data_IF_736918045941
#
_entry.id   IF_736918045941
#
_cell.length_a   1.000
_cell.length_b   1.000
_cell.length_c   1.000
_cell.angle_alpha   90.00
_cell.angle_beta   90.00
_cell.angle_gamma   90.00
#
_symmetry.space_group_name_H-M   'P 1'
#
loop_
_entity.id
_entity.type
_entity.pdbx_description
1 polymer ?
#
# COMPACT_ATOMS: atom_id res chain seq x y z
N UNK A 1 14.98 15.53 16.07
CA UNK A 1 15.08 16.15 14.69
C UNK A 1 13.86 15.36 13.46
N UNK A 2 13.28 14.59 13.29
CA UNK A 2 12.39 14.29 12.58
C UNK A 2 10.81 14.87 12.72
N UNK A 3 11.08 15.85 13.66
CA UNK A 3 9.61 16.12 13.14
C UNK A 3 9.56 18.07 13.52
N UNK A 4 10.16 18.47 12.20
CA UNK A 4 10.00 20.27 11.94
C UNK A 4 8.73 20.00 11.81
N UNK A 5 8.38 21.21 11.84
CA UNK A 5 6.83 21.80 11.62
C UNK A 5 6.65 21.46 10.46
N UNK A 6 5.35 20.76 10.23
CA UNK A 6 4.76 20.54 9.39
C UNK A 6 5.10 19.22 8.75
N UNK A 7 5.91 18.25 8.88
CA UNK A 7 6.19 17.14 8.26
C UNK A 7 5.45 15.99 9.03
N UNK A 8 4.80 14.92 8.65
CA UNK A 8 4.27 13.77 9.16
C UNK A 8 5.24 12.92 8.72
N UNK A 9 5.35 12.14 9.92
CA UNK A 9 5.88 10.91 9.66
C UNK A 9 5.13 9.76 10.08
N UNK A 10 5.08 8.37 8.89
CA UNK A 10 4.68 7.54 9.14
C UNK A 10 5.69 6.18 9.12
N UNK A 11 5.02 5.27 9.94
CA UNK A 11 5.97 3.63 10.29
C UNK A 11 4.25 3.16 9.81
N UNK A 12 5.43 2.28 9.10
CA UNK A 12 4.72 0.76 8.55
C UNK A 12 5.52 -0.70 9.81
N UNK A 13 4.89 -1.14 10.00
CA UNK A 13 5.56 -2.53 11.19
C UNK A 13 4.85 -3.63 10.88
N UNK A 14 5.48 -4.39 10.92
CA UNK A 14 4.48 -5.96 11.52
C UNK A 14 3.95 -6.16 12.35
N UNK A 15 4.12 -5.21 13.29
CA UNK A 15 3.23 -5.03 15.21
C UNK A 15 3.75 -6.13 15.81
N UNK A 16 4.84 -7.00 15.71
CA UNK A 16 4.88 -8.20 16.53
C UNK A 16 5.98 -7.42 17.92
N UNK A 17 6.52 -5.98 17.35
CA UNK A 17 7.18 -5.59 18.93
C UNK A 17 6.72 -4.21 19.05
N UNK A 18 5.29 -4.24 19.42
CA UNK A 18 4.97 -2.77 19.46
C UNK A 18 5.24 -1.52 20.65
N UNK A 19 5.96 -2.53 21.34
CA UNK A 19 6.55 -2.03 22.19
C UNK A 19 7.97 -0.80 22.36
N UNK A 20 8.49 -1.24 20.86
CA UNK A 20 9.53 -0.42 20.33
C UNK A 20 8.72 1.34 20.20
N UNK A 21 7.66 1.01 19.70
CA UNK A 21 6.73 2.17 19.11
C UNK A 21 6.55 2.85 20.25
N UNK A 22 6.06 2.61 21.66
CA UNK A 22 5.98 3.48 22.55
C UNK A 22 6.77 4.84 23.16
N UNK A 23 7.72 4.24 23.10
CA UNK A 23 8.41 5.64 23.15
C UNK A 23 8.00 7.19 22.20
N UNK A 24 8.02 6.60 20.58
CA UNK A 24 8.40 7.39 19.77
C UNK A 24 6.33 8.08 19.91
N UNK A 25 5.63 7.10 20.41
CA UNK A 25 3.99 7.01 20.24
C UNK A 25 3.68 8.70 21.42
N UNK A 26 4.39 8.48 22.89
CA UNK A 26 4.35 9.12 23.74
C UNK A 26 4.72 10.49 23.37
N UNK A 27 5.83 10.29 22.80
CA UNK A 27 6.62 11.81 22.63
C UNK A 27 5.88 12.13 20.97
N UNK A 28 5.58 11.97 20.06
CA UNK A 28 4.94 12.42 18.97
C UNK A 28 3.75 11.64 19.00
N UNK A 29 2.56 12.10 19.40
CA UNK A 29 1.81 11.95 19.40
C UNK A 29 1.00 11.70 18.06
N UNK A 30 1.15 12.77 17.23
CA UNK A 30 0.63 12.53 15.70
C UNK A 30 1.82 11.72 14.56
N UNK A 31 2.36 10.74 15.36
CA UNK A 31 3.23 10.14 14.58
C UNK A 31 1.88 9.02 13.85
N UNK A 32 2.19 8.77 12.57
CA UNK A 32 1.18 7.31 11.91
C UNK A 32 1.31 6.24 12.38
N UNK A 33 1.15 5.23 12.95
CA UNK A 33 1.90 3.60 12.90
C UNK A 33 0.71 2.90 12.15
N UNK A 34 1.03 2.12 11.05
CA UNK A 34 0.13 0.78 10.70
C UNK A 34 0.98 -0.24 10.46
N UNK A 35 -0.11 -1.04 11.42
CA UNK A 35 0.20 -2.67 11.74
C UNK A 35 -0.43 -3.18 10.10
N UNK A 36 0.44 -4.06 9.87
CA UNK A 36 -0.06 -5.08 8.77
C UNK A 36 -0.65 -5.96 9.51
N UNK A 37 -1.48 -5.97 9.36
CA UNK A 37 -3.29 -7.09 9.84
C UNK A 37 -3.87 -7.90 8.75
N UNK A 38 -3.48 -9.04 7.79
CA UNK A 38 -3.69 -9.79 6.31
C UNK A 38 -5.49 -9.90 6.44
N UNK A 39 -6.02 -10.67 7.78
CA UNK A 39 -6.82 -11.60 8.06
C UNK A 39 -7.38 -11.30 9.34
N UNK A 40 -8.41 -12.04 10.15
CA UNK A 40 -8.58 -12.49 11.41
C UNK A 40 -7.96 -13.66 11.72
N UNK A 41 -7.43 -13.63 13.39
CA UNK A 41 -6.75 -14.80 13.40
C UNK A 41 -5.81 -15.60 12.79
N UNK A 42 -6.52 -17.14 12.01
CA UNK A 42 -5.29 -17.91 11.45
C UNK A 42 -5.02 -17.45 9.73
N UNK A 43 -5.96 -16.64 9.43
CA UNK A 43 -5.88 -16.19 7.88
C UNK A 43 -4.44 -15.44 8.17
N UNK A 44 -4.61 -14.24 9.04
CA UNK A 44 -3.55 -13.33 9.37
C UNK A 44 -2.11 -14.04 9.57
N UNK A 45 -2.19 -15.42 10.45
CA UNK A 45 -1.66 -16.16 10.82
C UNK A 45 -0.56 -16.74 9.87
N UNK A 46 -1.72 -17.63 8.71
CA UNK A 46 -1.11 -18.18 7.99
C UNK A 46 -0.44 -17.39 7.14
N UNK A 47 -0.94 -16.12 6.47
CA UNK A 47 -0.32 -15.47 5.48
C UNK A 47 0.72 -14.52 6.06
N UNK A 48 1.05 -13.91 7.13
CA UNK A 48 2.39 -14.08 7.64
C UNK A 48 3.19 -14.84 8.37
N UNK A 49 2.81 -15.96 8.17
CA UNK A 49 3.94 -17.10 8.86
C UNK A 49 4.11 -16.61 10.30
N UNK A 50 3.51 -16.15 11.19
CA UNK A 50 3.84 -15.83 12.48
C UNK A 50 2.66 -16.63 13.45
N UNK A 51 3.07 -17.05 15.07
CA UNK A 51 2.15 -17.78 15.72
C UNK A 51 1.62 -16.72 16.87
N UNK A 52 0.27 -16.70 16.91
CA UNK A 52 -0.85 -15.45 17.17
C UNK A 52 -0.50 -14.38 16.88
N UNK A 53 0.04 -13.66 16.21
CA UNK A 53 0.40 -12.40 15.59
C UNK A 53 -0.60 -11.64 15.32
N UNK A 54 -1.90 -12.43 14.68
CA UNK A 54 -3.38 -11.28 15.15
C UNK A 54 -3.18 -10.67 16.24
N UNK A 55 -3.41 -11.94 17.66
CA UNK A 55 -3.36 -11.21 18.81
C UNK A 55 -2.89 -10.20 19.28
N UNK A 56 -1.34 -10.32 19.19
CA UNK A 56 -0.51 -9.62 19.45
C UNK A 56 -0.33 -8.42 19.08
N UNK A 57 -0.57 -7.70 17.02
CA UNK A 57 -1.53 -6.87 16.43
C UNK A 57 -1.59 -6.35 17.20
N UNK A 58 -3.19 -6.70 17.52
CA UNK A 58 -4.43 -6.02 18.12
C UNK A 58 -4.30 -5.33 19.37
N UNK A 59 -2.94 -6.31 20.05
CA UNK A 59 -2.85 -6.11 21.91
C UNK A 59 -2.21 -4.89 21.61
N UNK A 60 -1.02 -4.87 20.65
CA UNK A 60 -0.20 -3.73 20.57
C UNK A 60 -0.51 -2.78 19.98
N UNK A 61 -1.52 -2.12 19.06
CA UNK A 61 -2.39 -1.24 18.33
C UNK A 61 -2.78 -0.74 19.76
N UNK A 62 -3.48 -1.14 20.55
CA UNK A 62 -4.70 -0.82 21.21
C UNK A 62 -4.15 0.04 22.30
N UNK A 63 -2.83 -0.46 22.97
CA UNK A 63 -2.04 -0.07 23.47
C UNK A 63 -1.12 1.35 23.50
N UNK A 64 -0.51 0.93 22.27
CA UNK A 64 -0.29 2.33 21.58
C UNK A 64 -1.18 3.93 21.82
N UNK A 65 -2.80 2.93 21.17
CA UNK A 65 -3.78 3.91 21.49
C UNK A 65 -3.86 4.37 22.85
N UNK A 66 -3.67 3.69 24.03
CA UNK A 66 -3.78 3.89 25.24
C UNK A 66 -2.67 5.44 25.76
N UNK A 67 -1.95 5.07 25.10
CA UNK A 67 -0.76 5.77 25.48
C UNK A 67 -0.67 7.19 24.48
N UNK A 68 -1.99 7.55 23.68
CA UNK A 68 -2.05 9.10 23.25
C UNK A 68 -2.02 9.45 22.08
N UNK A 69 -1.56 7.68 21.29
CA UNK A 69 -1.41 7.63 19.68
C UNK A 69 -2.66 8.26 18.94
N UNK A 70 -2.31 9.12 18.17
CA UNK A 70 -3.42 9.96 17.53
C UNK A 70 -4.18 9.32 15.84
N UNK A 71 -2.86 8.89 15.58
CA UNK A 71 -3.54 8.39 13.95
C UNK A 71 -2.57 6.80 13.77
N UNK A 72 -3.57 5.84 14.49
CA UNK A 72 -3.01 4.42 14.58
C UNK A 72 -3.74 3.50 13.34
N UNK A 73 -3.38 2.75 13.44
CA UNK A 73 -4.53 1.98 12.07
C UNK A 73 -3.74 0.29 11.41
N UNK A 74 -4.30 -0.23 11.01
CA UNK A 74 -4.00 -1.69 10.48
C UNK A 74 -3.81 -1.15 8.54
N UNK A 75 -3.12 -2.01 7.93
CA UNK A 75 -2.84 -2.25 6.65
C UNK A 75 -2.83 -3.41 6.17
N UNK A 76 -3.88 -3.81 5.34
CA UNK A 76 -4.07 -5.12 4.76
C UNK A 76 -3.50 -5.20 3.00
N UNK A 77 -2.83 -6.01 2.79
CA UNK A 77 -2.56 -5.91 1.50
C UNK A 77 -3.61 -7.30 0.98
N UNK A 78 -4.45 -6.95 -0.17
CA UNK A 78 -5.45 -7.52 -0.48
C UNK A 78 -4.67 -8.60 -1.98
N UNK A 79 -5.33 -9.82 -1.49
CA UNK A 79 -4.67 -11.04 -2.19
C UNK A 79 -6.20 -11.98 -2.18
N UNK A 80 -5.82 -12.83 -2.93
CA UNK A 80 -6.62 -14.41 -2.77
C UNK A 80 -6.95 -14.96 -1.41
N UNK A 81 -5.86 -15.26 -0.52
CA UNK A 81 -6.45 -15.33 -0.12
C UNK A 81 -6.98 -14.95 1.72
N UNK A 82 -7.18 -13.56 1.30
CA UNK A 82 -7.74 -12.70 2.60
C UNK A 82 -8.98 -11.85 2.24
N UNK A 83 -8.78 -11.76 0.92
CA UNK A 83 -10.20 -10.78 0.19
C UNK A 83 -11.94 -11.03 1.37
N UNK A 84 -12.05 -12.26 1.58
CA UNK A 84 -13.06 -12.52 2.40
C UNK A 84 -13.34 -11.66 3.83
N UNK A 85 -12.15 -11.92 4.06
CA UNK A 85 -11.89 -11.07 5.54
C UNK A 85 -11.57 -9.42 5.29
N UNK A 86 -11.22 -8.72 4.46
CA UNK A 86 -11.32 -7.60 4.48
C UNK A 86 -12.38 -6.63 4.52
N UNK A 87 -13.20 -6.56 4.22
CA UNK A 87 -14.64 -5.99 4.57
C UNK A 87 -14.97 -5.98 6.57
N UNK A 88 -14.64 -6.97 6.67
CA UNK A 88 -14.67 -7.34 8.18
C UNK A 88 -13.88 -6.97 9.17
N UNK A 89 -12.61 -6.60 8.87
CA UNK A 89 -11.01 -6.57 9.33
C UNK A 89 -11.66 -4.65 9.18
N UNK A 90 -12.48 -4.48 8.05
CA UNK A 90 -12.18 -2.17 8.23
C UNK A 90 -13.33 -2.43 8.79
N UNK A 91 -14.43 -3.07 9.34
CA UNK A 91 -15.83 -2.87 10.32
C UNK A 91 -14.98 -3.06 11.38
N UNK A 92 -14.18 -4.18 11.91
CA UNK A 92 -13.27 -4.50 12.91
C UNK A 92 -12.30 -2.98 13.28
N UNK A 93 -11.71 -2.50 12.53
CA UNK A 93 -10.67 -0.89 12.70
C UNK A 93 -11.73 0.09 13.14
N UNK A 94 -13.19 0.12 12.24
CA UNK A 94 -14.00 1.18 12.62
C UNK A 94 -14.18 0.96 14.24
N UNK A 95 -14.81 -0.57 14.51
CA UNK A 95 -14.78 -0.43 15.89
C UNK A 95 -14.24 -0.16 17.36
N UNK A 96 -12.95 -0.30 16.50
CA UNK A 96 -11.70 -0.18 17.89
C UNK A 96 -11.19 1.55 17.93
N UNK A 97 -11.90 2.13 16.64
CA UNK A 97 -11.66 3.58 16.72
C UNK A 97 -10.31 3.59 16.03
N UNK A 98 -9.54 2.95 14.96
CA UNK A 98 -8.30 3.21 14.37
C UNK A 98 -8.62 2.97 12.49
N UNK A 99 -7.42 3.50 12.24
CA UNK A 99 -7.60 3.58 10.66
C UNK A 99 -7.44 2.17 9.81
N UNK A 100 -7.89 2.04 8.73
CA UNK A 100 -7.85 0.81 7.96
C UNK A 100 -7.45 1.42 6.59
N UNK A 101 -6.28 1.19 6.27
CA UNK A 101 -5.80 1.00 4.65
C UNK A 101 -5.59 -0.39 4.01
N UNK A 102 -5.43 -0.05 2.89
CA UNK A 102 -5.33 -1.10 2.17
C UNK A 102 -4.28 -0.97 0.71
N UNK A 103 -3.54 -2.20 0.61
CA UNK A 103 -2.93 -2.05 -0.82
C UNK A 103 -3.48 -3.12 -1.52
N UNK A 104 -2.87 -3.73 -2.88
CA UNK A 104 -2.83 -4.69 -3.10
C UNK A 104 -1.57 -5.50 -3.71
N UNK A 105 -1.40 -6.82 -3.44
CA UNK A 105 -0.21 -7.36 -4.41
C UNK A 105 0.24 -6.92 -5.21
N UNK A 106 1.76 -6.47 -4.90
CA UNK A 106 2.33 -6.42 -5.97
C UNK A 106 4.22 -6.62 -6.04
N UNK A 107 4.41 -6.37 -7.31
CA UNK A 107 6.16 -6.64 -6.90
C UNK A 107 6.73 -5.70 -6.73
N UNK A 108 7.81 -5.86 -6.49
CA UNK A 108 9.07 -4.53 -5.71
C UNK A 108 10.22 -5.19 -5.76
N UNK A 109 11.27 -4.22 -6.35
CA UNK A 109 12.61 -5.16 -6.72
C UNK A 109 13.41 -5.14 -5.22
N UNK A 110 12.95 -4.55 -4.31
CA UNK A 110 13.90 -4.01 -3.27
C UNK A 110 13.52 -5.13 -2.16
N UNK A 111 12.40 -5.81 -2.65
CA UNK A 111 11.83 -7.09 -1.93
C UNK A 111 11.90 -8.42 -2.31
N UNK A 112 12.94 -8.52 -3.70
CA UNK A 112 13.03 -9.42 -4.56
C UNK A 112 11.70 -10.74 -5.01
N UNK A 113 10.84 -9.58 -4.89
CA UNK A 113 9.36 -10.39 -5.32
C UNK A 113 9.25 -9.89 -6.97
N UNK A 114 8.50 -10.68 -7.69
CA UNK A 114 7.90 -10.40 -9.24
C UNK A 114 7.33 -11.55 -9.68
N UNK A 115 6.57 -12.65 -8.72
CA UNK A 115 5.93 -13.50 -8.33
C UNK A 115 4.25 -13.49 -7.57
N UNK A 116 4.56 -12.05 -7.13
CA UNK A 116 2.96 -12.26 -6.62
C UNK A 116 2.30 -11.53 -7.79
N UNK A 117 0.82 -12.60 -7.97
CA UNK A 117 -0.65 -12.61 -8.47
C UNK A 117 -1.64 -12.57 -7.73
N UNK A 118 -2.73 -11.89 -8.19
CA UNK A 118 -3.66 -12.10 -8.06
C UNK A 118 -4.61 -12.94 -9.05
N UNK A 119 -5.01 -13.99 -8.51
CA UNK A 119 -5.64 -15.30 -9.48
C UNK A 119 -6.91 -15.06 -9.50
N UNK A 120 -8.01 -14.98 -8.75
CA UNK A 120 -9.37 -14.76 -9.21
C UNK A 120 -9.72 -13.16 -9.00
N UNK A 121 -8.97 -12.51 -10.02
CA UNK A 121 -8.99 -10.97 -9.87
C UNK A 121 -10.43 -10.66 -10.26
N UNK A 122 -11.58 -11.26 -10.19
CA UNK A 122 -12.83 -10.73 -10.11
C UNK A 122 -13.06 -11.11 -8.96
N UNK A 123 -13.39 -12.29 -8.48
CA UNK A 123 -13.69 -12.27 -6.62
C UNK A 123 -13.27 -10.82 -6.22
N UNK A 124 -11.89 -10.88 -6.34
CA UNK A 124 -11.60 -9.88 -5.57
C UNK A 124 -11.89 -8.85 -5.94
N UNK A 125 -11.72 -7.98 -6.83
CA UNK A 125 -12.73 -7.23 -7.61
C UNK A 125 -13.85 -6.23 -6.93
N UNK A 126 -14.88 -7.74 -6.72
CA UNK A 126 -16.21 -7.57 -6.25
C UNK A 126 -15.89 -7.74 -4.70
N UNK A 127 -15.22 -8.44 -3.82
CA UNK A 127 -15.19 -7.66 -2.60
C UNK A 127 -14.71 -6.53 -2.45
N UNK A 128 -13.67 -6.19 -3.49
CA UNK A 128 -13.20 -4.43 -3.26
C UNK A 128 -14.50 -3.85 -2.91
N UNK A 129 -15.57 -4.04 -3.99
CA UNK A 129 -16.80 -2.97 -3.97
C UNK A 129 -17.44 -2.90 -3.11
N UNK A 130 -17.37 -4.05 -2.36
CA UNK A 130 -18.27 -4.14 -1.10
C UNK A 130 -17.23 -3.21 0.35
N UNK A 131 -16.47 -3.17 -0.34
CA UNK A 131 -15.66 -2.67 1.28
C UNK A 131 -15.47 -0.96 0.72
N UNK A 132 -15.64 -0.48 -0.67
CA UNK A 132 -15.92 0.71 -1.24
C UNK A 132 -17.55 1.26 -0.79
N UNK A 133 -18.50 0.70 -0.90
CA UNK A 133 -19.54 0.40 -0.64
C UNK A 133 -19.71 0.79 1.08
N UNK A 134 -18.82 0.28 1.68
CA UNK A 134 -18.75 0.37 3.41
C UNK A 134 -18.03 1.47 4.22
N UNK A 135 -17.36 1.71 3.01
CA UNK A 135 -15.96 3.02 3.71
C UNK A 135 -17.16 4.18 3.06
N UNK A 136 -17.85 4.30 2.18
CA UNK A 136 -18.73 5.55 1.58
C UNK A 136 -20.20 5.97 2.39
N UNK A 137 -20.58 4.49 3.46
CA UNK A 137 -21.27 4.70 4.06
C UNK A 137 -21.04 5.20 5.51
N UNK A 138 -19.89 5.48 5.93
CA UNK A 138 -18.94 6.33 7.24
C UNK A 138 -19.36 7.87 7.04
N UNK A 139 -19.71 8.36 8.05
CA UNK A 139 -19.12 9.95 8.10
C UNK A 139 -18.08 10.53 7.74
N UNK A 140 -17.09 9.87 8.04
CA UNK A 140 -15.16 10.01 8.23
C UNK A 140 -15.22 10.93 6.09
N UNK A 141 -14.71 11.83 6.42
CA UNK A 141 -13.91 12.25 4.77
C UNK A 141 -12.97 11.84 4.53
N UNK A 142 -12.30 11.38 5.45
CA UNK A 142 -11.50 10.17 5.17
C UNK A 142 -11.31 8.83 4.43
N UNK A 143 -12.51 8.39 4.65
CA UNK A 143 -12.94 7.15 4.32
C UNK A 143 -13.20 7.19 3.10
N UNK A 144 -13.91 8.33 2.64
CA UNK A 144 -14.55 8.56 1.06
C UNK A 144 -13.35 8.80 0.22
N UNK A 145 -12.30 9.80 0.60
CA UNK A 145 -11.30 9.60 -0.37
C UNK A 145 -10.17 7.93 -0.46
N UNK A 146 -10.46 7.17 0.75
CA UNK A 146 -10.35 6.03 0.83
C UNK A 146 -10.79 4.92 -0.30
N UNK A 147 -11.84 5.34 -0.12
CA UNK A 147 -12.87 4.41 -1.22
C UNK A 147 -12.57 4.62 -3.03
N UNK A 148 -11.94 6.09 -2.82
CA UNK A 148 -11.54 5.86 -4.41
C UNK A 148 -10.42 5.78 -5.09
N UNK A 149 -9.49 5.45 -3.76
CA UNK A 149 -8.23 4.76 -3.97
C UNK A 149 -8.32 3.02 -4.12
N UNK A 150 -8.90 2.51 -2.98
CA UNK A 150 -9.82 1.39 -3.53
C UNK A 150 -10.39 0.82 -5.02
N UNK A 151 -11.26 1.65 -5.58
CA UNK A 151 -11.50 1.93 -7.04
C UNK A 151 -10.28 1.67 -7.69
N UNK A 152 -9.36 2.81 -7.51
CA UNK A 152 -7.90 2.36 -8.39
C UNK A 152 -7.16 1.03 -8.09
N UNK A 153 -7.38 0.60 -6.80
CA UNK A 153 -7.18 -1.04 -6.55
C UNK A 153 -7.30 -1.75 -7.54
N UNK A 154 -9.32 -1.54 -7.79
CA UNK A 154 -9.80 -2.72 -8.63
C UNK A 154 -9.30 -2.66 -10.15
N UNK A 155 -9.12 -1.31 -10.37
CA UNK A 155 -8.53 -1.29 -11.99
C UNK A 155 -6.84 -1.66 -11.63
N UNK A 156 -6.11 -1.94 -10.97
CA UNK A 156 -4.80 -2.45 -10.83
C UNK A 156 -4.70 -4.30 -10.75
N UNK A 157 -6.01 -4.53 -10.56
CA UNK A 157 -6.61 -5.99 -9.92
C UNK A 157 -6.67 -6.42 -11.46
N UNK A 158 -7.68 -5.98 -12.38
CA UNK A 158 -8.19 -5.95 -13.54
C UNK A 158 -6.58 -6.06 -14.49
N UNK A 159 -6.15 -5.58 -14.16
CA UNK A 159 -4.62 -4.81 -15.18
C UNK A 159 -5.05 -3.99 -16.16
N UNK A 160 -6.04 -3.14 -15.79
CA UNK A 160 -6.32 -1.89 -16.70
C UNK A 160 -5.26 -0.51 -15.99
N UNK A 161 -5.23 0.24 -17.17
CA UNK A 161 -4.56 1.74 -16.76
C UNK A 161 -5.28 2.29 -15.41
N UNK A 162 -4.36 2.84 -15.40
CA UNK A 162 -4.12 4.45 -13.68
C UNK A 162 -5.24 4.93 -13.79
N UNK A 163 -6.37 4.95 -13.11
CA UNK A 163 -7.36 6.07 -13.25
C UNK A 163 -6.55 7.45 -13.14
N UNK A 164 -5.42 7.85 -12.82
CA UNK A 164 -4.51 8.85 -12.45
C UNK A 164 -3.37 8.61 -12.68
N UNK A 165 -2.87 9.78 -13.53
CA UNK A 165 -0.84 9.61 -14.03
C UNK A 165 -0.41 9.93 -12.92
N UNK A 166 0.86 8.65 -12.57
CA UNK A 166 1.90 8.48 -12.00
C UNK A 166 2.64 10.31 -11.69
N UNK A 167 3.21 10.66 -10.44
CA UNK A 167 3.93 11.47 -10.03
C UNK A 167 4.97 11.56 -9.22
N UNK A 168 5.29 10.28 -9.31
CA UNK A 168 6.66 9.51 -8.92
C UNK A 168 7.67 10.35 -9.35
N UNK A 169 8.99 10.39 -8.73
CA UNK A 169 10.41 11.30 -9.04
C UNK A 169 10.01 12.96 -9.01
N UNK A 170 8.67 13.30 -8.50
CA UNK A 170 8.28 14.75 -8.22
C UNK A 170 7.26 14.91 -7.37
N UNK A 171 6.12 14.32 -6.76
CA UNK A 171 6.04 14.30 -5.35
C UNK A 171 5.91 12.87 -4.43
N UNK A 172 6.56 11.98 -5.18
CA UNK A 172 6.81 11.26 -4.15
C UNK A 172 8.62 10.86 -5.22
N UNK A 173 9.49 10.02 -3.79
CA UNK A 173 10.47 9.58 -4.09
C UNK A 173 10.65 8.11 -2.88
N UNK A 174 11.38 7.54 -3.57
CA UNK A 174 12.00 6.20 -2.64
C UNK A 174 13.64 6.11 -2.39
N UNK A 175 14.19 6.46 -1.20
CA UNK A 175 15.08 5.90 -0.52
C UNK A 175 15.75 4.74 0.31
N UNK A 176 16.36 4.09 -0.33
CA UNK A 176 16.85 2.71 -0.03
C UNK A 176 17.35 2.90 1.47
N UNK A 177 18.05 1.72 1.67
CA UNK A 177 19.12 1.88 3.16
C UNK A 177 20.68 2.12 2.94
N UNK A 178 20.77 2.20 1.69
CA UNK A 178 22.04 3.00 0.90
C UNK A 178 21.99 4.29 1.09
N UNK A 179 21.22 4.98 1.14
CA UNK A 179 20.82 6.55 0.36
C UNK A 179 20.81 6.30 -0.58
N UNK A 180 20.85 5.33 -1.73
CA UNK A 180 20.16 5.53 -2.84
C UNK A 180 18.97 5.97 -3.20
N UNK A 181 18.39 8.03 -4.25
CA UNK A 181 17.12 7.77 -4.18
C UNK A 181 16.67 7.08 -5.74
N UNK A 182 15.57 6.74 -5.80
CA UNK A 182 14.79 6.74 -7.16
C UNK A 182 13.27 7.45 -7.02
N UNK A 183 13.07 7.66 -8.30
CA UNK A 183 11.91 7.81 -8.52
C UNK A 183 10.51 7.02 -7.81
N UNK A 184 10.75 5.99 -8.17
CA UNK A 184 9.96 4.80 -7.10
C UNK A 184 10.05 3.64 -7.00
N UNK A 185 9.59 2.83 -6.13
CA UNK A 185 9.61 1.80 -5.46
C UNK A 185 9.86 0.73 -6.32
N UNK A 186 9.17 0.52 -7.88
CA UNK A 186 8.74 -0.53 -7.87
C UNK A 186 10.16 -1.01 -9.44
N UNK A 187 10.75 0.57 -10.19
CA UNK A 187 11.39 0.29 -11.04
C UNK A 187 12.92 0.37 -10.97
N UNK A 188 13.48 -0.27 -10.77
CA UNK A 188 15.10 0.32 -10.22
C UNK A 188 16.06 1.00 -11.09
N UNK A 189 15.73 0.76 -12.55
CA UNK A 189 15.98 1.72 -13.71
C UNK A 189 15.86 3.12 -13.20
N UNK A 190 15.11 3.71 -12.55
CA UNK A 190 14.65 4.45 -12.39
C UNK A 190 15.76 5.71 -10.91
N UNK A 191 16.94 5.38 -10.73
CA UNK A 191 17.79 5.97 -9.95
C UNK A 191 18.37 7.23 -10.30
N UNK A 192 17.81 8.18 -9.24
CA UNK A 192 18.04 9.81 -9.34
C UNK A 192 19.30 9.94 -8.87
N UNK A 193 19.81 9.60 -7.94
CA UNK A 193 21.14 9.30 -7.43
C UNK A 193 21.37 9.28 -5.72
N UNK A 194 22.44 9.66 -5.04
CA UNK A 194 22.54 9.37 -3.90
C UNK A 194 23.20 10.10 -3.06
N UNK A 195 21.87 10.17 -1.94
CA UNK A 195 22.56 11.07 -0.76
C UNK A 195 23.33 11.45 0.46
N UNK A 196 24.67 10.30 0.00
CA UNK A 196 25.67 10.04 0.73
C UNK A 196 26.88 10.78 -0.46
N UNK A 197 26.37 11.29 -1.72
CA UNK A 197 27.84 11.63 -2.10
C UNK A 197 26.93 13.49 -3.04
N UNK A 198 25.69 13.46 -3.00
CA UNK A 198 24.71 14.72 -3.34
C UNK A 198 23.69 15.01 -2.18
N UNK A 199 23.43 16.24 -2.50
CA UNK A 199 22.35 17.16 -1.61
C UNK A 199 21.21 17.05 -2.16
N UNK A 200 20.13 16.99 -1.78
CA UNK A 200 18.47 16.61 -2.25
C UNK A 200 18.60 17.43 -3.73
N UNK A 201 18.72 18.87 -3.14
CA UNK A 201 18.50 19.47 -4.34
C UNK A 201 19.89 19.61 -5.87
N UNK A 202 20.93 19.07 -5.55
CA UNK A 202 21.36 18.47 -6.65
C UNK A 202 20.69 17.43 -7.55
N UNK A 203 20.45 16.41 -6.26
CA UNK A 203 19.65 15.10 -6.83
C UNK A 203 18.42 15.98 -7.87
N UNK A 204 17.59 16.50 -7.11
CA UNK A 204 16.05 16.54 -7.69
C UNK A 204 16.20 17.88 -9.10
N UNK A 205 17.52 18.23 -8.93
CA UNK A 205 17.18 19.34 -10.05
C UNK A 205 18.73 19.08 -11.43
N UNK A 206 18.81 17.92 -10.93
CA UNK A 206 19.73 17.14 -12.04
C UNK A 206 19.12 16.96 -13.57
N UNK A 207 20.05 17.08 -14.74
CA UNK A 207 19.34 17.05 -15.99
C UNK A 207 18.68 15.25 -15.62
N UNK A 208 19.57 14.79 -15.36
CA UNK A 208 19.15 12.71 -14.77
C UNK A 208 17.86 13.03 -14.61
N UNK A 209 17.20 13.89 -13.20
CA UNK A 209 16.18 13.94 -12.92
C UNK A 209 15.20 14.45 -13.71
N UNK A 210 14.93 14.94 -14.45
CA UNK A 210 14.39 15.43 -15.29
C UNK A 210 14.29 14.50 -16.43
N UNK A 211 15.40 14.05 -17.04
CA UNK A 211 15.11 12.69 -17.94
C UNK A 211 14.04 11.31 -17.73
N UNK A 212 14.64 10.95 -16.09
CA UNK A 212 13.88 10.14 -15.54
C UNK A 212 12.25 10.66 -15.38
N UNK A 213 11.69 11.53 -15.11
CA UNK A 213 10.44 12.18 -14.55
C UNK A 213 9.87 12.39 -16.06
N UNK A 214 10.36 12.10 -17.42
CA UNK A 214 10.00 11.95 -18.54
C UNK A 214 9.44 10.38 -18.87
N UNK A 215 10.58 9.64 -18.45
CA UNK A 215 10.42 7.96 -17.83
C UNK A 215 9.47 7.49 -17.23
N UNK A 216 8.60 8.29 -16.33
CA UNK A 216 7.61 7.69 -15.39
C UNK A 216 6.58 8.74 -16.23
N UNK A 217 6.66 9.63 -16.51
CA UNK A 217 5.22 10.03 -17.38
C UNK A 217 4.73 8.73 -18.48
N UNK A 218 5.85 8.49 -19.12
CA UNK A 218 5.70 7.22 -20.40
C UNK A 218 5.23 5.89 -19.74
N UNK A 219 5.66 5.50 -18.60
CA UNK A 219 5.51 4.15 -17.90
C UNK A 219 3.72 4.06 -17.67
N UNK A 220 3.47 2.93 -18.50
CA UNK A 220 2.47 1.84 -18.65
C UNK A 220 1.88 1.06 -17.35
N UNK A 221 2.77 1.29 -15.86
CA UNK A 221 2.32 0.30 -15.23
C UNK A 221 1.18 0.96 -14.12
N UNK A 222 0.31 -0.23 -14.02
CA UNK A 222 -0.83 0.21 -13.01
C UNK A 222 0.08 -0.38 -11.99
N UNK A 223 0.89 0.49 -11.14
CA UNK A 223 1.13 0.33 -9.40
C UNK A 223 0.51 0.62 -8.52
N UNK A 224 -1.01 0.89 -8.49
CA UNK A 224 -1.72 1.47 -8.12
C UNK A 224 -1.16 1.66 -6.19
N UNK A 225 0.28 2.14 -5.87
CA UNK A 225 0.23 2.32 -4.45
C UNK A 225 0.12 3.89 -4.32
N UNK A 226 -0.64 2.85 -2.54
CA UNK A 226 -1.63 4.09 -1.53
C UNK A 226 -0.29 5.52 -1.75
N UNK A 227 0.92 5.59 -1.70
CA UNK A 227 1.71 6.83 -1.51
C UNK A 227 1.92 7.88 -3.34
N UNK A 228 2.04 6.63 -4.12
CA UNK A 228 2.06 7.73 -5.49
C UNK A 228 0.62 8.28 -5.82
N UNK A 229 -0.84 7.61 -5.75
CA UNK A 229 -2.02 7.56 -5.79
C UNK A 229 -2.19 8.63 -4.73
N UNK A 230 -1.96 8.35 -3.45
CA UNK A 230 -2.49 9.80 -2.59
C UNK A 230 -1.92 11.01 -2.95
N UNK A 231 -0.70 11.04 -2.98
CA UNK A 231 0.27 12.71 -3.46
C UNK A 231 -0.82 13.07 -5.07
N UNK A 232 -1.20 12.07 -5.94
CA UNK A 232 -1.57 12.57 -7.58
C UNK A 232 -2.87 13.05 -7.38
N UNK A 233 -4.07 12.04 -6.62
CA UNK A 233 -5.30 12.87 -5.87
C UNK A 233 -5.84 13.84 -5.67
N UNK A 234 -3.85 14.91 -4.77
CA UNK A 234 -4.38 16.21 -3.96
C UNK A 234 -3.77 17.04 -4.67
N UNK A 235 -3.23 16.62 -6.01
CA UNK A 235 -2.47 17.70 -7.31
C UNK A 235 -3.76 18.12 -8.28
N UNK A 236 -4.19 19.33 -8.13
CA UNK A 236 -5.25 19.78 -8.83
C UNK A 236 -5.03 19.78 -10.49
N UNK A 237 -3.49 20.20 -10.67
CA UNK A 237 -2.78 20.34 -12.26
C UNK A 237 -2.34 19.19 -12.63
N UNK A 238 -2.55 17.49 -12.07
CA UNK A 238 -2.09 16.37 -12.95
C UNK A 238 -3.22 15.76 -13.89
N UNK A 239 -3.74 15.29 -14.57
CA UNK A 239 -4.57 15.42 -16.17
C UNK A 239 -5.23 13.99 -15.22
N UNK A 240 -6.90 14.16 -14.80
CA UNK A 240 -7.08 12.73 -14.56
C UNK A 240 -8.68 12.50 -15.29
N UNK A 241 -9.00 11.12 -15.59
CA UNK A 241 -9.94 10.86 -16.42
C UNK A 241 -11.06 11.48 -16.19
N UNK A 242 -12.18 12.25 -17.10
CA UNK A 242 -13.65 13.23 -16.88
C UNK A 242 -14.48 12.65 -15.88
N UNK A 243 -14.29 11.11 -16.34
CA UNK A 243 -15.49 10.56 -15.45
C UNK A 243 -15.16 10.13 -13.73
N UNK A 244 -13.73 10.16 -13.49
CA UNK A 244 -13.43 9.60 -12.11
C UNK A 244 -12.61 10.58 -11.62
N UNK A 245 -12.37 11.87 -11.51
CA UNK A 245 -12.19 12.76 -11.11
C UNK A 245 -11.98 12.49 -9.27
N UNK A 246 -11.28 12.35 -8.63
CA UNK A 246 -11.57 12.08 -7.44
C UNK A 246 -12.69 13.04 -6.29
N UNK A 247 -12.28 14.01 -6.39
CA UNK A 247 -13.49 14.87 -5.72
C UNK A 247 -14.95 14.64 -6.11
N UNK A 248 -15.64 14.68 -7.27
CA UNK A 248 -16.41 14.57 -8.02
C UNK A 248 -17.29 13.43 -7.53
N UNK A 249 -16.33 12.33 -8.26
CA UNK A 249 -16.53 10.67 -7.56
C UNK A 249 -16.73 10.13 -6.54
N UNK A 250 -16.15 10.94 -5.36
CA UNK A 250 -16.00 10.98 -4.04
C UNK A 250 -17.76 11.59 -4.09
N UNK A 251 -17.77 12.51 -3.97
CA UNK A 251 -19.19 13.69 -3.65
C UNK A 251 -20.18 13.00 -3.90
N UNK A 252 -20.60 12.49 -5.50
CA UNK A 252 -21.67 12.03 -5.92
C UNK A 252 -22.13 10.25 -5.66
N UNK A 253 -20.65 9.37 -5.37
CA UNK A 253 -21.34 8.19 -4.47
C UNK A 253 -21.42 8.38 -3.08
N UNK A 254 -20.74 9.28 -2.55
CA UNK A 254 -21.50 9.30 -1.16
C UNK A 254 -22.56 9.62 -1.15
N UNK A 255 -23.02 10.79 -1.79
CA UNK A 255 -24.44 11.15 -1.78
C UNK A 255 -25.37 9.83 -2.12
N UNK A 256 -25.18 9.10 -2.95
CA UNK A 256 -25.81 7.60 -3.39
C UNK A 256 -26.18 6.74 -2.27
N UNK A 257 -24.83 6.65 -2.00
CA UNK A 257 -24.43 5.66 -0.39
C UNK A 257 -25.48 5.64 0.60
N UNK A 258 -25.03 7.10 1.00
CA UNK A 258 -25.98 8.16 2.26
C UNK A 258 -27.73 7.81 1.85
N UNK A 259 -28.36 8.00 0.25
CA UNK A 259 -29.65 7.82 0.49
C UNK A 259 -29.79 6.25 -0.30
N UNK A 260 -28.95 5.22 0.43
CA UNK A 260 -29.32 3.94 0.10
C UNK A 260 -29.05 3.59 -1.46
N UNK A 261 -28.46 4.59 -2.45
CA UNK A 261 -28.40 3.91 -4.05
C UNK A 261 -27.50 3.14 -3.98
N UNK A 262 -27.29 2.15 -4.85
CA UNK A 262 -26.02 0.92 -5.53
C UNK A 262 -25.15 2.10 -6.40
N UNK A 263 -24.08 2.02 -5.57
CA UNK A 263 -22.67 2.48 -6.54
C UNK A 263 -22.81 1.95 -8.01
N UNK A 264 -22.57 2.75 -8.94
CA UNK A 264 -22.53 2.15 -10.32
C UNK A 264 -20.93 2.07 -11.05
N UNK A 265 -21.10 0.93 -9.79
CA UNK A 265 -19.13 0.24 -10.50
C UNK A 265 -18.98 0.48 -11.84
N UNK A 266 -19.94 -0.19 -12.90
CA UNK A 266 -19.65 -0.69 -14.41
C UNK A 266 -19.48 1.01 -15.04
N UNK A 267 -20.04 2.02 -14.46
CA UNK A 267 -20.11 3.20 -15.30
C UNK A 267 -18.17 3.56 -15.19
N UNK A 268 -17.71 3.11 -14.25
CA UNK A 268 -15.79 3.94 -14.23
C UNK A 268 -15.27 2.37 -14.11
N UNK A 269 -15.35 0.95 -13.93
CA UNK A 269 -14.77 -0.14 -14.76
C UNK A 269 -15.33 -1.16 -15.70
N UNK A 270 -14.72 -1.63 -16.30
CA UNK A 270 -14.84 -2.31 -17.57
C UNK A 270 -14.46 -3.91 -17.31
N UNK A 271 -15.67 -4.26 -16.37
CA UNK A 271 -15.73 -6.14 -16.29
C UNK A 271 -15.28 -6.68 -17.63
N UNK A 272 -15.75 -6.23 -18.51
CA UNK A 272 -15.27 -7.24 -20.01
C UNK A 272 -14.05 -7.52 -20.56
N UNK A 273 -13.12 -6.70 -19.95
CA UNK A 273 -11.73 -6.65 -19.69
C UNK A 273 -10.81 -7.15 -18.77
N UNK A 274 -10.27 -8.47 -18.87
CA UNK A 274 -10.06 -8.88 -17.27
C UNK A 274 -8.30 -9.09 -18.28
N UNK A 275 -7.13 -8.47 -17.79
CA UNK A 275 -5.79 -8.73 -18.55
C UNK A 275 -5.46 -9.94 -17.42
N UNK A 276 -5.00 -10.91 -18.22
CA UNK A 276 -4.22 -11.98 -17.48
C UNK A 276 -2.88 -12.21 -17.80
N UNK A 277 -1.72 -12.07 -16.78
CA UNK A 277 -0.49 -12.57 -17.33
C UNK A 277 -0.60 -14.15 -17.18
N UNK A 278 -0.64 -14.84 -18.55
CA UNK A 278 -0.04 -16.01 -18.39
C UNK A 278 1.31 -16.66 -17.97
N UNK A 279 2.17 -15.98 -17.94
CA UNK A 279 3.44 -16.07 -17.28
C UNK A 279 3.54 -16.38 -16.08
N UNK A 280 2.21 -16.00 -15.25
CA UNK A 280 2.78 -16.44 -13.73
C UNK A 280 2.54 -17.83 -13.68
N UNK A 281 2.92 -18.56 -12.79
CA UNK A 281 2.37 -20.04 -12.39
C UNK A 281 1.58 -19.73 -11.88
N UNK A 282 0.31 -20.67 -11.84
CA UNK A 282 -0.51 -20.93 -11.33
C UNK A 282 -0.62 -21.59 -9.66
N UNK A 283 -1.27 -21.40 -9.17
CA UNK A 283 -1.23 -21.52 -7.09
C UNK A 283 -0.63 -22.63 -6.71
N UNK A 284 -1.05 -23.76 -7.43
CA UNK A 284 -0.79 -25.48 -7.35
C UNK A 284 0.67 -25.73 -6.93
N UNK A 285 1.78 -24.78 -7.71
CA UNK A 285 2.90 -24.93 -7.10
C UNK A 285 3.65 -23.84 -6.20
N UNK A 286 2.62 -23.22 -5.54
CA UNK A 286 3.28 -22.75 -4.11
C UNK A 286 2.98 -23.48 -3.09
N UNK A 287 2.07 -24.56 -3.23
CA UNK A 287 1.96 -24.40 -1.24
C UNK A 287 2.78 -26.00 -1.32
N UNK A 288 3.78 -26.24 -1.54
CA UNK A 288 4.78 -26.99 -1.18
C UNK A 288 5.10 -26.43 -0.19
N UNK A 289 5.17 -27.10 0.83
CA UNK A 289 5.08 -26.86 2.36
C UNK A 289 7.03 -26.76 2.61
N UNK A 290 7.37 -27.41 1.23
CA UNK A 290 9.19 -27.72 1.63
C UNK A 290 9.93 -26.59 0.96
N UNK A 291 9.30 -26.28 -0.23
CA UNK A 291 9.47 -24.93 -0.86
C UNK A 291 9.64 -23.48 -0.15
N UNK A 292 8.33 -23.39 0.50
CA UNK A 292 8.25 -22.18 1.27
C UNK A 292 9.43 -22.29 2.72
N UNK A 293 9.90 -23.31 3.23
CA UNK A 293 10.68 -23.43 3.76
C UNK A 293 12.07 -23.48 3.24
N UNK A 294 12.56 -23.84 2.23
CA UNK A 294 13.40 -23.47 1.14
C UNK A 294 13.73 -21.94 1.14
N UNK A 295 12.51 -21.64 0.58
CA UNK A 295 12.75 -19.62 0.42
C UNK A 295 13.49 -18.75 1.37
N UNK A 296 12.72 -19.26 2.91
CA UNK A 296 12.68 -18.64 3.82
C UNK A 296 14.35 -19.13 4.56
N UNK A 297 14.88 -20.15 4.13
CA UNK A 297 16.34 -20.57 4.01
C UNK A 297 16.94 -19.64 3.32
N UNK A 298 16.86 -19.63 2.22
CA UNK A 298 17.72 -18.96 1.21
C UNK A 298 17.32 -17.28 1.10
N UNK A 299 15.97 -16.72 1.61
CA UNK A 299 16.20 -15.52 2.07
C UNK A 299 16.90 -14.88 3.50
N UNK A 300 16.98 -15.65 4.45
CA UNK A 300 18.44 -15.61 5.82
C UNK A 300 19.38 -15.75 5.39
N UNK A 301 19.35 -16.81 4.74
CA UNK A 301 21.02 -16.90 4.12
C UNK A 301 21.51 -15.77 3.50
N UNK A 302 20.69 -15.16 2.36
CA UNK A 302 21.03 -13.73 1.97
C UNK A 302 20.92 -12.52 2.20
N UNK A 303 20.41 -12.89 3.56
CA UNK A 303 20.27 -11.38 4.23
C UNK A 303 21.32 -11.51 5.36
N UNK A 304 22.17 -12.82 6.11
CA UNK A 304 22.60 -13.23 6.76
C UNK A 304 23.99 -12.59 6.06
N UNK A 305 24.56 -12.95 4.80
CA UNK A 305 25.48 -13.01 3.64
C UNK A 305 25.86 -11.55 3.87
N UNK A 306 24.91 -10.73 3.04
CA UNK A 306 24.61 -9.42 2.59
C UNK A 306 24.33 -8.34 3.83
N UNK A 307 24.48 -8.51 5.36
CA UNK A 307 24.49 -8.03 6.54
C UNK A 307 26.31 -7.81 6.97
N UNK A 308 26.52 -9.30 6.72
CA UNK A 308 27.79 -9.74 7.38
C UNK A 308 29.14 -9.13 6.28
N UNK A 309 28.44 -8.88 4.88
CA UNK A 309 29.72 -7.87 3.70
C UNK A 309 29.41 -6.67 4.14
N UNK A 310 28.76 -6.04 4.95
CA UNK A 310 28.84 -4.51 4.44
C UNK A 310 29.00 -3.84 6.10
N UNK A 311 28.68 -4.89 7.16
CA UNK A 311 28.46 -4.02 8.43
C UNK A 311 29.89 -4.66 9.53
N UNK A 312 30.83 -5.15 8.98
CA UNK A 312 32.08 -5.37 9.41
C UNK A 312 33.08 -4.99 8.65
N UNK A 313 33.13 -3.87 8.17
CA UNK A 313 33.91 -3.05 7.63
C UNK A 313 34.08 -1.38 8.56
#
# INVERSE_FOLDING_TARGET
>A
LLHPKGRILEISSNGLHAERLESIVKKYPRTKVRFSLEGFGDTNNRIRGEQDGFAKKVAGMMRLKELGGQDLGFGAVIQDDNITDVVDLYKFAQEKDVEFATSTLHNAFQFHKNDNVVYDRMKVAREVEKLITEMLKTNKVKNWFRAYLNLGLIENILGHDRLIPCTAGKDFTFIDPWCDVYACNVRPDLLLGNLRRQSWDEIMNSPKSREIREKVKACKQNCWMVTTARTAMRNPLVPQLPKARPFWWVVVNKARATLGMPIPFAKYIDYGVVVTDESVPRREHFLDSKQVKRRKQTAEETHYSFVGKYFNR
#
